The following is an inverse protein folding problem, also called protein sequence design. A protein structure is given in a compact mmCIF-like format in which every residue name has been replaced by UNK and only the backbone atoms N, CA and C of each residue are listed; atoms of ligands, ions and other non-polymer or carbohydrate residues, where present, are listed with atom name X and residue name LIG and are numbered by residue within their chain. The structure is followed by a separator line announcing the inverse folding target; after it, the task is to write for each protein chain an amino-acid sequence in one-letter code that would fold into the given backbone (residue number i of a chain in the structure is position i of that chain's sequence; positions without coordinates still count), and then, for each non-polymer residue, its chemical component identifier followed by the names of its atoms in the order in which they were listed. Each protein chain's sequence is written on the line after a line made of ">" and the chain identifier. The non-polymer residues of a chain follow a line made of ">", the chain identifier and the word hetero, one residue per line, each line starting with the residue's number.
data_IF_764896489488
#
_entry.id   IF_764896489488
#
_cell.length_a   1.000
_cell.length_b   1.000
_cell.length_c   1.000
_cell.angle_alpha   90.00
_cell.angle_beta   90.00
_cell.angle_gamma   90.00
#
_symmetry.space_group_name_H-M   'P 1'
#
loop_
_entity.id
_entity.type
_entity.pdbx_description
1 polymer ?
#
# COMPACT_ATOMS: atom_id res chain seq x y z
N UNK A 1 1.14 1.94 1.13
CA UNK A 1 0.89 1.91 2.26
C UNK A 1 0.42 0.74 2.94
N UNK A 2 0.81 -0.10 3.64
CA UNK A 2 0.64 -0.97 4.21
C UNK A 2 -0.53 -1.06 5.08
N UNK A 3 -1.19 -2.01 5.18
CA UNK A 3 -2.66 -1.88 5.98
C UNK A 3 -2.70 -1.57 7.71
N UNK A 4 -1.40 -2.25 7.89
CA UNK A 4 -1.06 -1.79 9.83
C UNK A 4 -0.44 -0.76 9.68
N UNK A 5 0.10 0.12 9.13
CA UNK A 5 0.28 1.31 8.90
C UNK A 5 -0.21 2.21 9.14
N UNK A 6 -1.54 1.87 8.74
CA UNK A 6 -2.99 2.77 8.38
C UNK A 6 -3.55 2.45 9.82
N UNK A 7 -3.95 1.02 10.30
CA UNK A 7 -4.69 0.82 11.41
C UNK A 7 -3.68 1.71 12.68
N UNK A 8 -2.27 1.61 12.37
CA UNK A 8 -1.68 2.33 13.56
C UNK A 8 -2.30 3.73 13.26
N UNK A 9 -2.56 4.29 12.42
CA UNK A 9 -3.02 5.72 12.27
C UNK A 9 -4.51 5.99 12.92
N UNK A 10 -5.52 4.89 12.71
CA UNK A 10 -6.49 4.85 13.15
C UNK A 10 -6.71 4.71 14.70
N UNK A 11 -5.75 3.49 15.49
CA UNK A 11 -5.45 3.83 16.24
C UNK A 11 -5.07 5.25 17.86
N UNK A 12 -4.27 6.12 16.48
CA UNK A 12 -4.45 7.35 16.73
C UNK A 12 -5.37 8.29 16.95
N UNK A 13 -6.20 8.02 15.93
CA UNK A 13 -7.38 9.09 15.58
C UNK A 13 -8.57 8.91 16.79
N UNK A 14 -8.75 7.31 16.93
CA UNK A 14 -9.79 6.89 18.14
C UNK A 14 -9.25 7.17 19.51
N UNK A 15 -8.42 7.23 19.74
CA UNK A 15 -7.91 7.51 20.92
C UNK A 15 -8.31 9.53 21.05
N UNK A 16 -8.50 9.94 20.30
CA UNK A 16 -8.04 11.50 19.89
C UNK A 16 -9.52 11.61 19.17
N UNK A 17 -10.25 11.02 18.83
CA UNK A 17 -11.13 12.28 17.97
C UNK A 17 -11.50 13.64 17.91
N UNK A 18 -11.70 14.30 19.15
CA UNK A 18 -12.16 15.13 18.43
C UNK A 18 -11.30 16.64 18.08
N UNK A 19 -9.88 15.62 18.20
CA UNK A 19 -8.75 16.60 17.47
C UNK A 19 -8.86 16.57 15.95
N UNK A 20 -9.57 15.43 15.25
CA UNK A 20 -9.78 15.01 14.17
C UNK A 20 -10.85 15.62 13.51
N UNK A 21 -11.95 15.87 13.84
CA UNK A 21 -13.22 16.25 13.68
C UNK A 21 -13.33 17.35 13.01
N UNK A 22 -13.85 17.11 11.77
CA UNK A 22 -14.53 17.98 10.82
C UNK A 22 -13.01 18.35 9.51
N UNK A 23 -11.87 17.25 9.89
CA UNK A 23 -10.99 17.59 8.72
C UNK A 23 -10.78 16.54 8.06
N UNK A 24 -10.09 16.82 7.40
CA UNK A 24 -9.91 15.72 5.93
C UNK A 24 -8.39 15.61 6.22
N UNK A 25 -7.62 14.61 5.81
CA UNK A 25 -6.14 14.06 6.03
C UNK A 25 -6.38 13.15 4.80
N UNK A 26 -4.85 13.52 3.74
CA UNK A 26 -4.60 12.68 2.85
C UNK A 26 -3.53 11.52 3.89
N UNK A 27 -3.84 10.32 3.68
CA UNK A 27 -2.93 8.96 3.95
C UNK A 27 -2.51 8.19 3.16
N UNK A 28 -0.91 8.15 3.11
CA UNK A 28 -0.21 7.25 2.25
C UNK A 28 1.65 7.08 2.32
N UNK A 29 1.70 6.36 1.58
CA UNK A 29 3.35 5.79 1.68
C UNK A 29 4.33 7.00 0.87
N UNK A 30 3.60 8.05 1.03
CA UNK A 30 4.48 9.54 -0.01
C UNK A 30 5.49 8.99 -0.92
N UNK A 31 6.56 9.57 -0.75
CA UNK A 31 7.50 9.60 -2.09
C UNK A 31 8.82 8.41 -1.80
N UNK A 32 8.74 7.82 -0.06
CA UNK A 32 9.83 7.13 0.03
C UNK A 32 8.96 5.35 -0.23
N UNK A 33 7.68 5.11 -0.19
CA UNK A 33 6.78 4.49 -0.49
C UNK A 33 6.53 4.05 -1.49
N UNK A 34 6.36 4.61 -2.57
CA UNK A 34 5.87 4.38 -3.90
C UNK A 34 6.63 3.44 -4.83
N UNK A 35 5.97 2.70 -5.53
CA UNK A 35 6.22 1.76 -6.46
C UNK A 35 5.34 2.09 -7.93
N UNK A 36 6.14 1.83 -9.34
CA UNK A 36 5.71 1.97 -10.33
C UNK A 36 5.01 0.43 -10.42
N UNK A 37 4.16 0.18 -11.76
CA UNK A 37 3.56 -1.58 -11.92
C UNK A 37 5.38 -2.20 -11.85
N UNK A 38 6.20 -1.38 -12.60
CA UNK A 38 7.51 -2.00 -13.07
C UNK A 38 8.33 -2.92 -11.98
N UNK A 39 8.20 -1.86 -11.18
CA UNK A 39 9.30 -2.10 -9.50
C UNK A 39 8.10 -3.11 -9.06
N UNK A 40 6.79 -2.86 -8.94
CA UNK A 40 5.89 -3.70 -8.28
C UNK A 40 6.23 -4.75 -8.90
N UNK A 41 6.28 -5.38 -9.94
CA UNK A 41 6.28 -6.55 -10.78
C UNK A 41 7.61 -7.30 -10.10
N UNK A 42 8.82 -6.51 -10.58
CA UNK A 42 9.80 -7.45 -10.25
C UNK A 42 9.80 -7.74 -8.53
N UNK A 43 9.46 -7.11 -7.42
CA UNK A 43 9.03 -7.59 -6.22
C UNK A 43 8.42 -8.61 -6.01
N UNK A 44 7.44 -8.58 -6.70
CA UNK A 44 6.57 -10.02 -6.97
C UNK A 44 7.46 -11.22 -7.06
N UNK A 45 8.10 -11.00 -8.68
CA UNK A 45 8.85 -11.70 -9.12
C UNK A 45 9.69 -12.81 -7.74
N UNK A 46 10.59 -11.82 -7.28
CA UNK A 46 11.60 -11.65 -6.30
C UNK A 46 10.85 -12.94 -5.44
N UNK A 47 10.29 -12.62 -4.34
CA UNK A 47 9.37 -12.46 -3.57
C UNK A 47 8.59 -13.96 -3.75
N UNK A 48 7.54 -14.40 -4.76
CA UNK A 48 7.47 -15.35 -5.21
C UNK A 48 8.35 -16.51 -6.02
N UNK A 49 9.05 -16.41 -6.27
CA UNK A 49 10.02 -16.96 -6.94
C UNK A 49 9.71 -17.69 -8.50
N UNK A 50 8.20 -17.04 -8.96
CA UNK A 50 7.90 -17.30 -10.10
C UNK A 50 7.50 -15.95 -10.97
N UNK A 51 8.19 -16.30 -11.94
CA UNK A 51 8.07 -15.08 -13.11
C UNK A 51 7.10 -15.80 -14.65
N UNK A 52 6.41 -14.60 -14.60
CA UNK A 52 5.37 -14.65 -15.87
C UNK A 52 5.99 -13.42 -17.62
N UNK A 53 4.95 -13.86 -18.44
CA UNK A 53 5.04 -13.11 -19.67
C UNK A 53 4.43 -12.14 -19.62
N UNK A 54 4.50 -10.43 -18.97
CA UNK A 54 3.74 -9.52 -19.39
C UNK A 54 3.93 -9.08 -20.49
N UNK A 55 2.64 -8.81 -20.91
CA UNK A 55 2.85 -7.69 -22.48
C UNK A 55 2.78 -6.37 -22.34
N UNK A 56 2.79 -5.05 -23.01
CA UNK A 56 2.55 -3.87 -22.87
C UNK A 56 1.09 -3.70 -23.71
N UNK A 57 0.02 -3.12 -22.92
CA UNK A 57 -0.87 -2.49 -23.62
C UNK A 57 -0.60 -1.11 -23.89
N UNK A 58 -0.83 -0.63 -24.97
CA UNK A 58 -0.24 0.30 -25.52
C UNK A 58 -1.50 1.69 -25.00
N UNK A 59 -2.64 1.29 -24.78
CA UNK A 59 -3.93 2.02 -24.17
C UNK A 59 -3.73 2.09 -22.68
N UNK A 60 -3.76 3.35 -22.74
CA UNK A 60 -3.66 3.82 -21.41
C UNK A 60 -5.35 3.08 -20.51
N UNK A 61 -5.51 2.69 -19.51
CA UNK A 61 -6.82 2.72 -18.89
C UNK A 61 -7.91 3.90 -18.78
N UNK A 62 -8.64 4.15 -18.93
CA UNK A 62 -9.58 5.20 -18.46
C UNK A 62 -10.13 5.49 -17.45
N UNK A 63 -9.35 6.53 -17.04
CA UNK A 63 -9.02 7.34 -15.41
C UNK A 63 -8.10 6.75 -15.02
N UNK A 64 -7.11 6.19 -15.30
CA UNK A 64 -5.88 5.95 -14.74
C UNK A 64 -4.83 7.62 -14.35
N UNK A 65 -4.42 7.85 -13.41
CA UNK A 65 -3.50 8.54 -12.84
C UNK A 65 -2.25 8.37 -13.20
N UNK A 66 -1.42 8.65 -14.33
CA UNK A 66 -0.23 7.63 -14.10
C UNK A 66 0.74 8.11 -13.04
N UNK A 67 0.99 9.01 -12.21
CA UNK A 67 1.06 9.38 -11.12
C UNK A 67 0.28 9.77 -10.18
N UNK A 68 0.44 9.23 -8.65
CA UNK A 68 -0.20 9.85 -7.84
C UNK A 68 1.34 9.41 -6.27
N UNK A 69 0.77 10.49 -5.27
CA UNK A 69 2.25 10.06 -4.28
C UNK A 69 1.48 11.18 -3.55
N UNK A 70 0.98 10.43 -2.17
CA UNK A 70 0.55 11.02 -1.04
C UNK A 70 0.97 12.44 -0.49
N UNK A 71 1.11 13.19 0.02
CA UNK A 71 1.27 14.39 0.73
C UNK A 71 0.42 13.61 1.97
N UNK A 72 1.38 13.46 2.84
CA UNK A 72 0.85 13.03 4.29
C UNK A 72 1.33 13.88 5.47
N UNK A 73 1.75 15.04 4.72
CA UNK A 73 2.60 15.87 5.69
C UNK A 73 2.09 16.53 6.76
N UNK A 74 0.44 17.20 6.85
CA UNK A 74 -0.89 17.46 7.51
C UNK A 74 -1.16 16.63 8.79
N UNK A 75 -1.09 14.94 8.71
CA UNK A 75 -1.39 14.25 9.76
C UNK A 75 0.13 13.98 10.27
N UNK A 76 1.27 13.66 9.71
CA UNK A 76 2.37 13.51 10.48
C UNK A 76 2.74 14.88 11.60
N UNK A 77 2.65 16.21 10.94
CA UNK A 77 2.59 17.23 12.30
C UNK A 77 1.90 17.18 13.09
N UNK A 78 0.48 16.54 13.28
CA UNK A 78 -0.27 16.71 14.20
C UNK A 78 -0.45 15.49 14.75
N UNK A 79 0.52 14.27 14.44
CA UNK A 79 0.05 12.86 15.38
C UNK A 79 1.86 12.54 15.40
N UNK A 80 2.86 13.24 14.58
CA UNK A 80 4.08 12.43 14.46
C UNK A 80 4.29 11.06 13.57
N UNK A 81 2.75 10.39 12.88
CA UNK A 81 2.33 9.37 12.54
C UNK A 81 3.40 9.30 11.33
N UNK A 82 3.75 8.70 10.65
CA UNK A 82 4.92 8.06 9.35
C UNK A 82 4.49 6.68 8.81
N UNK A 83 4.23 6.45 7.66
CA UNK A 83 4.36 4.66 7.46
C UNK A 83 5.50 3.90 7.60
N UNK A 84 5.83 2.98 8.37
CA UNK A 84 6.66 1.86 8.45
C UNK A 84 7.35 0.98 7.50
N UNK A 85 6.26 0.95 7.29
CA UNK A 85 6.57 -0.54 6.68
C UNK A 85 6.49 -0.31 4.93
N UNK A 86 7.53 -0.77 4.34
CA UNK A 86 8.27 -0.62 2.70
C UNK A 86 7.76 -1.57 1.81
N UNK A 87 7.58 -1.19 0.69
CA UNK A 87 6.98 -1.75 -0.53
C UNK A 87 6.94 -3.32 -0.39
N UNK A 88 8.58 -3.45 -0.18
CA UNK A 88 8.98 -4.93 0.09
C UNK A 88 8.04 -5.44 0.75
N UNK A 89 8.31 -5.20 2.36
CA UNK A 89 7.20 -5.30 3.52
C UNK A 89 5.95 -6.02 2.78
N UNK A 90 5.06 -4.86 2.31
CA UNK A 90 4.05 -4.88 2.02
C UNK A 90 3.77 -6.16 1.36
N UNK A 91 4.47 -6.10 -0.27
CA UNK A 91 4.38 -7.73 -1.22
C UNK A 91 4.50 -8.66 -0.26
N UNK A 92 6.15 -8.60 0.73
CA UNK A 92 6.28 -10.00 1.34
C UNK A 92 4.88 -10.41 2.68
N UNK A 93 3.74 -9.82 3.12
CA UNK A 93 3.11 -9.66 4.25
C UNK A 93 1.96 -10.62 3.49
N UNK A 94 1.76 -9.63 2.20
CA UNK A 94 0.90 -10.45 0.72
C UNK A 94 0.62 -11.61 0.65
N UNK A 95 2.30 -11.51 0.14
CA UNK A 95 2.27 -13.07 -0.39
C UNK A 95 2.15 -14.49 1.13
N UNK A 96 2.88 -13.94 1.94
CA UNK A 96 2.81 -14.91 3.57
C UNK A 96 1.41 -14.97 3.80
N UNK A 97 0.42 -14.22 3.39
CA UNK A 97 -1.18 -14.23 3.82
C UNK A 97 -1.70 -14.96 2.73
N UNK A 98 -1.13 -14.88 1.51
CA UNK A 98 -2.25 -15.69 0.34
C UNK A 98 -1.61 -17.14 0.72
N UNK A 99 -0.21 -17.64 0.85
CA UNK A 99 0.42 -18.48 0.99
C UNK A 99 0.00 -19.69 2.11
N UNK A 100 -0.70 -18.97 3.67
CA UNK A 100 -0.84 -19.20 4.55
C UNK A 100 -2.33 -19.79 4.61
N UNK A 101 -3.28 -19.39 3.56
CA UNK A 101 -4.78 -19.29 3.31
C UNK A 101 -4.58 -20.05 2.06
N UNK A 102 -3.80 -20.61 1.14
CA UNK A 102 -4.13 -21.17 0.15
C UNK A 102 -5.27 -22.08 -0.44
N UNK A 103 -5.69 -22.97 0.65
CA UNK A 103 -6.68 -23.80 0.71
C UNK A 103 -7.78 -23.36 0.62
N UNK A 104 -8.49 -21.75 1.19
CA UNK A 104 -9.10 -20.66 1.23
C UNK A 104 -9.40 -20.82 0.21
N UNK A 105 -8.27 -19.86 -0.64
CA UNK A 105 -8.27 -19.05 -1.56
C UNK A 105 -8.33 -19.99 -3.03
N UNK A 106 -7.85 -20.77 -3.15
CA UNK A 106 -7.93 -21.84 -4.05
C UNK A 106 -9.26 -22.03 -5.21
N UNK A 107 -10.59 -21.47 -4.41
CA UNK A 107 -12.06 -21.60 -5.05
C UNK A 107 -12.35 -20.39 -5.16
N UNK A 108 -11.28 -19.08 -4.74
CA UNK A 108 -11.88 -17.91 -5.55
C UNK A 108 -10.91 -17.22 -6.69
N UNK A 109 -9.83 -17.96 -6.82
CA UNK A 109 -8.07 -17.64 -7.74
C UNK A 109 -8.15 -19.20 -8.63
#
# INVERSE_FOLDING_TARGET
>A
LHVADLLDLIDIQIANLEQFKGQTFNVGGGQDFSLSLYETTKLCQEITGNSIMIEAIPENRTGDMPIFITDSRKISSITGWQPQRDGRKLIQDIFDWINTHEKELKSIF
#
